data_IF_443267486718
#
_entry.id   IF_443267486718
#
_cell.length_a   1.000
_cell.length_b   1.000
_cell.length_c   1.000
_cell.angle_alpha   90.00
_cell.angle_beta   90.00
_cell.angle_gamma   90.00
#
_symmetry.space_group_name_H-M   'P 1'
#
loop_
_entity.id
_entity.type
_entity.pdbx_description
1 polymer ?
#
# COMPACT_ATOMS: atom_id res chain seq x y z
N UNK A 1 16.16 -41.19 -32.85
CA UNK A 1 14.91 -41.33 -32.49
C UNK A 1 14.63 -40.77 -31.62
N UNK A 2 14.62 -39.37 -31.79
CA UNK A 2 14.42 -38.22 -30.22
C UNK A 2 13.16 -37.91 -29.90
N UNK A 3 12.78 -37.99 -28.50
CA UNK A 3 11.88 -37.15 -27.63
C UNK A 3 10.46 -37.73 -27.74
N UNK A 4 9.86 -37.64 -26.53
CA UNK A 4 9.38 -36.47 -25.53
C UNK A 4 9.08 -36.84 -24.30
N UNK A 5 9.91 -36.46 -23.48
CA UNK A 5 9.42 -36.44 -21.98
C UNK A 5 8.79 -34.95 -21.39
N UNK A 6 7.30 -35.00 -21.09
CA UNK A 6 6.91 -34.01 -21.13
C UNK A 6 7.06 -33.17 -19.21
N UNK A 7 7.70 -32.33 -19.85
CA UNK A 7 8.11 -30.82 -19.11
C UNK A 7 6.90 -29.95 -18.93
N UNK A 8 5.86 -30.27 -17.86
CA UNK A 8 4.83 -28.59 -17.52
C UNK A 8 5.58 -28.05 -16.39
N UNK A 9 6.41 -26.80 -16.97
CA UNK A 9 6.72 -25.81 -16.18
C UNK A 9 5.81 -24.70 -15.74
N UNK A 10 5.19 -24.41 -14.57
CA UNK A 10 4.57 -23.28 -14.35
C UNK A 10 4.93 -22.56 -13.73
N UNK A 11 4.40 -21.11 -14.85
CA UNK A 11 4.91 -19.39 -15.07
C UNK A 11 3.96 -18.78 -13.58
N UNK A 12 4.74 -18.97 -12.62
CA UNK A 12 4.57 -18.02 -11.88
C UNK A 12 5.70 -16.70 -12.37
N UNK A 13 5.28 -15.92 -12.88
CA UNK A 13 5.75 -14.76 -13.04
C UNK A 13 4.25 -13.47 -13.25
N UNK A 14 4.44 -12.15 -13.17
CA UNK A 14 3.97 -11.54 -12.91
C UNK A 14 2.05 -11.39 -12.34
N UNK A 15 2.08 -11.42 -11.07
CA UNK A 15 0.57 -11.19 -10.45
C UNK A 15 0.21 -9.67 -9.45
N UNK A 16 1.97 -9.26 -10.15
CA UNK A 16 2.09 -8.05 -9.30
C UNK A 16 1.28 -7.22 -10.11
N UNK A 17 1.06 -7.31 -11.26
CA UNK A 17 0.70 -5.85 -12.53
C UNK A 17 -0.91 -5.53 -12.62
N UNK A 18 -1.62 -6.86 -12.10
CA UNK A 18 -2.84 -7.07 -12.35
C UNK A 18 -4.12 -6.26 -11.56
N UNK A 19 -3.16 -5.91 -10.91
CA UNK A 19 -4.09 -5.23 -9.53
C UNK A 19 -4.22 -3.61 -10.11
N UNK A 20 -3.43 -3.22 -10.82
CA UNK A 20 -3.34 -1.44 -11.00
C UNK A 20 -3.55 -0.81 -11.99
N UNK A 21 -3.91 -1.90 -13.22
CA UNK A 21 -4.27 -1.55 -14.91
C UNK A 21 -5.89 -1.83 -14.98
N UNK A 22 -6.72 -1.93 -14.15
CA UNK A 22 -8.41 -1.62 -14.54
C UNK A 22 -8.42 -0.05 -13.56
N UNK A 23 -8.41 1.14 -14.43
CA UNK A 23 -9.12 2.17 -14.86
C UNK A 23 -8.89 3.31 -15.72
N UNK A 24 -8.64 2.86 -16.87
CA UNK A 24 -8.54 4.24 -17.54
C UNK A 24 -8.79 3.49 -19.29
N UNK A 25 -10.03 3.09 -19.99
CA UNK A 25 -10.86 3.03 -21.58
C UNK A 25 -11.40 3.96 -21.76
N UNK A 26 -11.22 4.98 -22.23
CA UNK A 26 -12.34 5.33 -23.12
C UNK A 26 -11.65 6.86 -23.81
N UNK A 27 -11.21 6.83 -25.15
CA UNK A 27 -12.01 6.72 -26.73
C UNK A 27 -11.65 8.35 -26.53
N UNK A 28 -10.70 9.23 -27.60
CA UNK A 28 -10.83 9.18 -28.96
C UNK A 28 -10.46 9.57 -30.25
N UNK A 29 -9.65 9.32 -30.96
CA UNK A 29 -8.94 9.30 -32.04
C UNK A 29 -9.63 10.62 -32.68
N UNK A 30 -8.67 11.91 -33.32
CA UNK A 30 -9.14 12.34 -34.99
C UNK A 30 -8.24 13.27 -35.31
N UNK A 31 -7.16 12.95 -36.78
CA UNK A 31 -6.47 13.81 -37.27
C UNK A 31 -7.17 14.82 -37.69
N UNK A 32 -6.62 15.54 -37.96
CA UNK A 32 -5.70 16.04 -39.45
C UNK A 32 -4.86 17.38 -39.53
N UNK A 33 -3.91 17.01 -40.63
CA UNK A 33 -2.81 17.98 -41.17
C UNK A 33 -3.58 19.17 -41.72
N UNK A 34 -2.72 20.53 -42.33
CA UNK A 34 -2.48 21.06 -43.23
C UNK A 34 -2.38 22.63 -42.71
N UNK A 35 -1.55 23.13 -43.40
CA UNK A 35 -1.00 24.36 -43.51
C UNK A 35 -1.73 25.51 -44.58
N UNK A 36 -1.75 26.43 -44.00
CA UNK A 36 -1.60 27.95 -44.72
C UNK A 36 -1.54 29.36 -44.49
N UNK A 37 -0.40 29.86 -44.56
CA UNK A 37 0.13 31.33 -44.65
C UNK A 37 -1.06 32.75 -44.99
N UNK A 38 -1.11 33.76 -44.38
CA UNK A 38 -0.90 35.11 -44.45
C UNK A 38 -1.81 36.14 -43.93
N UNK A 39 -1.21 36.72 -43.28
CA UNK A 39 -1.57 38.41 -43.27
C UNK A 39 -2.63 38.92 -42.40
N UNK A 40 -2.24 39.21 -41.43
CA UNK A 40 -2.28 40.78 -40.72
C UNK A 40 -3.80 41.70 -40.79
N UNK A 41 -3.66 42.67 -39.84
CA UNK A 41 -4.46 43.41 -40.06
C UNK A 41 -5.55 43.28 -38.77
N UNK A 42 -5.47 43.12 -37.36
CA UNK A 42 -6.58 43.56 -36.59
C UNK A 42 -5.77 43.43 -34.86
N UNK A 43 -4.58 43.48 -35.11
CA UNK A 43 -4.10 44.10 -33.40
C UNK A 43 -4.02 45.44 -33.19
N UNK A 44 -5.24 45.97 -32.37
CA UNK A 44 -5.02 46.96 -31.93
C UNK A 44 -6.04 47.36 -30.40
N UNK A 45 -7.35 46.48 -30.58
CA UNK A 45 -8.22 46.71 -29.50
C UNK A 45 -8.69 45.20 -28.59
N UNK A 46 -7.32 44.93 -28.58
CA UNK A 46 -7.44 43.60 -27.21
C UNK A 46 -6.08 43.34 -26.01
N UNK A 47 -5.31 44.71 -26.15
CA UNK A 47 -4.34 44.80 -24.99
C UNK A 47 -4.84 45.56 -23.91
N UNK A 48 -6.01 45.74 -23.55
CA UNK A 48 -6.27 46.94 -22.07
C UNK A 48 -6.62 45.85 -21.16
N UNK A 49 -7.75 44.90 -21.52
CA UNK A 49 -8.19 44.13 -20.82
C UNK A 49 -7.08 42.72 -19.70
N UNK A 50 -6.27 42.77 -20.27
CA UNK A 50 -5.69 41.51 -19.74
C UNK A 50 -4.46 42.32 -18.12
N UNK A 51 -4.36 43.20 -18.38
CA UNK A 51 -3.38 43.70 -17.47
C UNK A 51 -4.11 44.40 -15.81
N UNK A 52 -5.39 44.61 -15.66
CA UNK A 52 -6.23 44.53 -14.89
C UNK A 52 -6.34 43.82 -14.05
N UNK A 53 -6.40 42.06 -14.46
CA UNK A 53 -7.15 41.71 -13.63
C UNK A 53 -5.65 40.63 -12.44
N UNK A 54 -4.82 40.67 -13.09
CA UNK A 54 -3.94 40.18 -12.37
C UNK A 54 -3.31 41.45 -11.36
N UNK A 55 -3.08 42.89 -11.38
CA UNK A 55 -3.19 43.81 -10.51
C UNK A 55 -4.36 43.56 -9.31
N UNK A 56 -5.50 43.41 -9.87
CA UNK A 56 -6.29 43.40 -8.65
C UNK A 56 -6.19 42.24 -7.90
N UNK A 57 -5.96 40.94 -8.42
CA UNK A 57 -6.05 39.73 -7.87
C UNK A 57 -4.41 39.88 -7.12
N UNK A 58 -3.13 40.33 -7.42
CA UNK A 58 -2.25 40.91 -6.64
C UNK A 58 -2.79 42.09 -5.27
N UNK A 59 -3.26 42.60 -5.47
CA UNK A 59 -3.86 43.73 -4.70
C UNK A 59 -4.73 42.91 -3.44
N UNK A 60 -6.08 42.00 -4.17
CA UNK A 60 -6.25 41.24 -3.44
C UNK A 60 -5.90 40.15 -2.19
N UNK A 61 -4.77 39.57 -2.80
CA UNK A 61 -4.24 38.60 -2.63
C UNK A 61 -3.30 39.30 -1.15
N UNK A 62 -2.95 40.45 -1.50
CA UNK A 62 -1.50 41.58 -0.23
C UNK A 62 -3.01 41.48 0.82
N UNK A 63 -4.32 41.84 0.57
CA UNK A 63 -5.27 42.64 1.57
C UNK A 63 -5.80 41.36 2.48
N UNK A 64 -5.26 40.23 1.68
CA UNK A 64 -5.88 39.32 3.09
C UNK A 64 -4.50 38.01 2.84
N UNK A 65 -3.87 38.68 3.11
CA UNK A 65 -2.57 37.86 3.70
C UNK A 65 -2.33 37.21 4.62
N UNK A 66 -3.00 38.52 5.43
CA UNK A 66 -2.86 38.50 7.48
C UNK A 66 -4.01 37.08 7.26
N UNK A 67 -4.75 37.04 6.64
CA UNK A 67 -6.13 35.74 6.67
C UNK A 67 -5.72 34.20 6.64
N UNK A 68 -4.56 34.54 5.13
CA UNK A 68 -3.86 33.01 4.62
C UNK A 68 -3.45 32.81 6.27
N UNK A 69 -2.13 33.78 6.48
CA UNK A 69 -1.09 33.53 7.60
C UNK A 69 -2.38 32.81 8.91
N UNK A 70 -3.52 33.53 9.14
CA UNK A 70 -4.21 32.92 10.30
C UNK A 70 -4.99 31.54 10.42
N UNK A 71 -5.34 31.08 8.82
CA UNK A 71 -6.00 30.09 8.62
C UNK A 71 -4.37 29.04 8.58
N UNK A 72 -3.06 29.16 8.44
CA UNK A 72 -2.17 28.33 8.89
C UNK A 72 -1.73 28.30 10.01
N UNK A 73 -1.68 29.06 10.57
CA UNK A 73 -1.70 29.11 12.00
C UNK A 73 -2.84 28.31 12.61
N UNK A 74 -3.77 28.16 12.38
CA UNK A 74 -5.06 27.51 12.95
C UNK A 74 -4.59 25.74 12.47
N UNK A 75 -4.47 25.64 11.11
CA UNK A 75 -4.20 24.17 10.73
C UNK A 75 -2.60 23.97 11.60
N UNK A 76 -1.55 24.50 12.37
CA UNK A 76 -0.86 24.04 13.26
C UNK A 76 -1.35 24.16 14.73
N UNK A 77 -2.07 24.82 15.20
CA UNK A 77 -2.95 24.80 15.83
C UNK A 77 -3.94 23.16 16.43
N UNK A 78 -4.49 23.08 15.33
CA UNK A 78 -4.99 21.98 14.74
C UNK A 78 -3.80 20.02 15.25
N UNK A 79 -2.96 20.44 14.49
CA UNK A 79 -2.31 19.32 14.67
C UNK A 79 -1.36 19.22 16.24
N UNK A 80 -1.03 20.35 16.96
CA UNK A 80 -0.64 20.58 17.66
C UNK A 80 -1.68 19.86 19.07
N UNK A 81 -2.50 20.39 18.77
CA UNK A 81 -3.82 20.19 19.43
C UNK A 81 -3.93 18.35 19.27
N UNK A 82 -4.03 18.22 18.44
CA UNK A 82 -4.44 16.61 17.93
C UNK A 82 -3.13 15.41 18.98
N UNK A 83 -1.74 16.35 18.39
CA UNK A 83 -0.95 15.60 19.04
C UNK A 83 -0.43 15.83 20.66
N UNK A 84 -1.36 17.03 21.14
CA UNK A 84 -0.95 16.54 22.83
C UNK A 84 -2.33 15.73 22.88
N UNK A 85 -2.81 15.59 22.30
CA UNK A 85 -4.17 14.57 23.18
C UNK A 85 -3.81 13.39 22.41
N UNK A 86 -2.95 13.22 21.63
CA UNK A 86 -2.67 11.41 21.08
C UNK A 86 -2.10 11.18 22.36
N UNK A 87 -1.25 12.41 23.32
CA UNK A 87 -0.41 11.35 23.82
C UNK A 87 -1.16 11.15 24.96
N UNK A 88 -2.13 11.44 25.77
CA UNK A 88 -3.13 11.16 26.67
C UNK A 88 -2.84 9.78 26.73
N UNK A 89 -3.05 8.78 25.53
CA UNK A 89 -3.16 7.73 24.99
C UNK A 89 -1.60 6.17 25.48
N UNK A 90 -2.06 5.74 25.99
CA UNK A 90 -0.92 4.72 26.55
C UNK A 90 -0.08 4.04 25.94
N UNK A 91 -1.09 3.07 24.88
CA UNK A 91 -1.11 2.41 24.22
C UNK A 91 -1.09 2.78 22.72
N UNK A 92 0.22 2.95 21.94
CA UNK A 92 0.69 2.95 20.57
C UNK A 92 -0.64 2.80 19.47
N UNK A 93 -0.98 1.94 19.81
CA UNK A 93 -2.25 1.55 18.96
C UNK A 93 -3.09 2.46 18.94
N UNK A 94 -3.67 2.90 20.40
CA UNK A 94 -5.11 3.43 20.35
C UNK A 94 -4.63 4.77 19.76
N UNK A 95 -3.20 5.37 20.42
CA UNK A 95 -2.97 6.89 19.89
C UNK A 95 -3.03 7.30 18.03
N UNK A 96 -2.65 5.49 17.38
CA UNK A 96 -2.85 5.96 16.15
C UNK A 96 -4.18 5.75 15.02
N UNK A 97 -4.75 4.91 15.98
CA UNK A 97 -6.12 4.93 15.68
C UNK A 97 -7.11 6.51 16.04
N UNK A 98 -6.81 7.46 16.73
CA UNK A 98 -7.12 8.40 17.58
C UNK A 98 -6.92 9.39 16.18
N UNK A 99 -5.38 9.83 15.81
CA UNK A 99 -5.08 10.30 14.83
C UNK A 99 -5.22 10.34 13.57
N UNK A 100 -5.34 8.93 13.13
CA UNK A 100 -5.71 8.42 11.58
C UNK A 100 -7.38 8.68 11.24
N UNK A 101 -8.08 8.71 12.29
CA UNK A 101 -9.87 8.82 12.50
C UNK A 101 -9.74 10.94 12.17
N UNK A 102 -9.41 11.18 13.28
CA UNK A 102 -9.06 12.50 13.27
C UNK A 102 -8.69 13.34 12.29
N UNK A 103 -7.72 12.48 11.19
CA UNK A 103 -6.97 13.61 9.98
C UNK A 103 -8.21 13.04 8.93
N UNK A 104 -8.21 11.86 8.50
CA UNK A 104 -9.00 11.54 7.63
C UNK A 104 -9.92 12.50 7.38
N UNK A 105 -11.07 12.64 8.89
CA UNK A 105 -12.46 13.82 8.93
C UNK A 105 -12.07 15.07 8.68
N UNK A 106 -10.42 15.77 9.17
CA UNK A 106 -10.42 17.00 8.61
C UNK A 106 -9.84 16.55 7.16
N UNK A 107 -9.69 15.59 6.33
CA UNK A 107 -9.51 15.85 4.85
C UNK A 107 -10.73 15.30 4.18
N UNK A 108 -11.71 14.86 5.34
CA UNK A 108 -12.72 14.83 4.16
C UNK A 108 -13.80 15.60 4.46
N UNK A 109 -13.56 16.94 5.34
CA UNK A 109 -13.95 17.90 5.62
C UNK A 109 -13.70 19.26 4.64
N UNK A 110 -12.61 19.50 4.49
CA UNK A 110 -11.56 20.31 3.25
C UNK A 110 -11.74 20.12 2.15
N UNK A 111 -11.76 18.59 1.55
CA UNK A 111 -12.26 18.05 0.35
C UNK A 111 -13.55 18.85 -0.03
N UNK A 112 -14.34 18.46 1.12
CA UNK A 112 -15.93 18.39 0.47
C UNK A 112 -15.74 20.25 0.52
N UNK A 113 -15.66 20.86 1.36
CA UNK A 113 -15.46 22.47 0.81
C UNK A 113 -14.33 23.00 -0.15
N UNK A 114 -13.87 21.71 -0.82
CA UNK A 114 -13.18 22.92 -2.27
C UNK A 114 -11.86 23.25 -1.17
N UNK A 115 -11.70 23.02 -0.79
CA UNK A 115 -10.52 23.91 -0.29
C UNK A 115 -9.08 23.52 -1.06
N UNK A 116 -7.75 24.00 -1.00
CA UNK A 116 -6.75 24.51 -2.01
C UNK A 116 -6.04 22.91 -1.19
N UNK A 117 -5.15 22.37 -2.59
CA UNK A 117 -5.03 20.58 -2.06
C UNK A 117 -3.60 21.29 -1.09
N UNK A 118 -2.98 22.60 -1.75
CA UNK A 118 -1.60 22.82 -0.56
C UNK A 118 -2.04 22.76 1.11
N UNK A 119 -3.28 22.93 1.38
CA UNK A 119 -4.22 23.41 2.91
C UNK A 119 -4.18 21.72 3.01
N UNK A 120 -4.36 20.96 2.24
CA UNK A 120 -4.79 19.47 2.33
C UNK A 120 -3.77 18.33 2.76
N UNK A 121 -2.79 18.79 1.89
CA UNK A 121 -1.63 18.07 1.61
C UNK A 121 -0.34 17.70 3.00
N UNK A 122 -0.33 18.70 3.90
CA UNK A 122 -0.08 18.62 5.27
C UNK A 122 -0.71 17.20 6.32
N UNK A 123 -2.12 17.34 5.96
CA UNK A 123 -3.02 16.47 6.31
C UNK A 123 -2.61 14.84 6.12
N UNK A 124 -2.85 15.15 4.53
CA UNK A 124 -2.25 13.93 3.83
C UNK A 124 -0.78 13.32 4.25
N UNK A 125 -0.03 13.73 3.59
CA UNK A 125 1.31 13.47 4.50
C UNK A 125 1.26 12.71 5.83
N UNK A 126 0.36 13.25 6.69
CA UNK A 126 0.38 13.03 8.38
C UNK A 126 -0.55 12.14 8.63
N UNK A 127 -1.90 11.61 7.78
CA UNK A 127 -2.30 10.69 7.82
C UNK A 127 -1.67 8.92 7.14
N UNK A 128 -1.38 9.63 6.15
CA UNK A 128 -0.54 7.87 5.12
C UNK A 128 1.34 7.77 6.04
N UNK A 129 1.64 8.55 6.80
CA UNK A 129 2.56 8.19 8.20
C UNK A 129 2.03 7.48 8.73
N UNK A 130 0.84 7.66 9.38
CA UNK A 130 0.51 7.10 10.31
C UNK A 130 -0.33 5.71 10.01
N UNK A 131 -0.96 5.79 8.97
CA UNK A 131 -1.61 4.67 8.61
C UNK A 131 -0.38 3.08 8.11
N UNK A 132 0.46 3.81 7.55
CA UNK A 132 1.94 2.91 7.50
C UNK A 132 2.62 2.46 8.56
N UNK A 133 2.17 3.28 9.96
CA UNK A 133 2.82 3.06 11.17
C UNK A 133 1.97 1.85 11.76
N UNK A 134 0.52 2.64 11.41
CA UNK A 134 -0.62 1.64 11.90
C UNK A 134 -0.39 0.20 11.63
N UNK A 135 -0.46 0.19 10.36
CA UNK A 135 -0.15 -1.09 9.41
C UNK A 135 1.05 -2.23 9.56
N UNK A 136 2.25 -1.23 10.17
CA UNK A 136 3.43 -2.31 10.82
C UNK A 136 3.09 -2.77 12.16
N UNK A 137 2.17 -2.29 13.08
CA UNK A 137 1.44 -2.29 14.26
C UNK A 137 0.87 -3.59 13.98
N UNK A 138 0.12 -3.65 13.42
CA UNK A 138 -0.67 -4.87 12.88
C UNK A 138 -0.14 -6.46 12.60
N UNK A 139 0.44 -5.84 11.05
CA UNK A 139 1.59 -6.40 10.63
C UNK A 139 2.36 -7.92 11.54
N UNK A 140 3.19 -7.05 13.02
CA UNK A 140 3.70 -7.41 14.10
C UNK A 140 2.81 -8.10 15.21
N UNK A 141 1.31 -7.79 14.30
CA UNK A 141 0.35 -8.36 15.83
C UNK A 141 0.60 -9.93 14.99
N UNK A 142 -0.09 -9.75 13.84
CA UNK A 142 -0.18 -11.02 13.21
C UNK A 142 0.44 -12.10 12.66
N UNK A 143 1.54 -11.46 11.39
CA UNK A 143 2.23 -12.23 11.41
C UNK A 143 3.94 -11.98 11.19
N UNK A 144 4.23 -12.05 12.94
CA UNK A 144 5.58 -11.79 13.41
C UNK A 144 6.25 -12.56 12.86
N UNK A 145 5.95 -13.80 12.89
CA UNK A 145 7.19 -15.11 12.77
C UNK A 145 7.43 -15.24 11.54
N UNK A 146 6.32 -14.75 10.65
CA UNK A 146 6.85 -14.65 9.35
C UNK A 146 7.65 -13.63 8.50
N UNK A 147 7.50 -12.39 8.95
CA UNK A 147 8.66 -11.19 9.05
C UNK A 147 9.66 -11.42 9.76
N UNK A 148 9.66 -12.25 10.95
CA UNK A 148 10.69 -12.56 11.26
C UNK A 148 12.05 -13.43 10.59
N UNK A 149 11.04 -14.19 10.14
CA UNK A 149 11.26 -15.52 9.01
C UNK A 149 12.07 -14.71 7.78
N UNK A 150 11.20 -14.16 7.70
CA UNK A 150 11.84 -13.42 5.89
C UNK A 150 13.28 -12.71 6.18
N UNK A 151 12.47 -11.58 7.09
CA UNK A 151 13.84 -10.72 7.52
C UNK A 151 15.27 -11.24 7.95
N UNK A 152 15.28 -12.95 8.82
CA UNK A 152 16.74 -13.43 9.18
C UNK A 152 17.39 -13.95 7.91
N UNK A 153 16.92 -14.51 6.87
CA UNK A 153 16.54 -15.70 5.73
C UNK A 153 16.89 -14.83 4.62
N UNK A 154 16.35 -13.54 3.96
CA UNK A 154 16.33 -12.54 2.69
C UNK A 154 17.86 -12.82 2.95
N UNK A 155 18.53 -12.21 3.91
CA UNK A 155 19.86 -11.72 3.90
C UNK A 155 20.77 -12.85 4.04
N UNK A 156 20.45 -13.93 4.55
CA UNK A 156 21.91 -15.27 4.33
C UNK A 156 21.55 -15.65 2.41
N UNK A 157 20.32 -15.85 2.01
CA UNK A 157 20.46 -15.66 0.67
C UNK A 157 20.85 -15.08 -0.40
N UNK A 158 20.49 -13.56 0.10
CA UNK A 158 21.53 -12.50 -0.67
C UNK A 158 23.08 -12.50 -0.61
N UNK A 159 23.61 -12.57 0.67
CA UNK A 159 25.19 -13.09 1.05
C UNK A 159 25.64 -14.21 0.00
N UNK A 160 24.54 -15.44 0.15
CA UNK A 160 25.06 -16.35 -0.13
C UNK A 160 25.30 -16.60 -1.44
N UNK A 161 24.44 -15.89 -2.35
CA UNK A 161 24.44 -15.75 -3.88
C UNK A 161 25.47 -14.37 -4.10
N UNK A 162 26.16 -13.84 -3.02
CA UNK A 162 27.50 -12.99 -3.46
C UNK A 162 29.03 -14.17 -3.51
N UNK A 163 28.93 -14.53 -2.89
CA UNK A 163 29.80 -15.23 -2.80
C UNK A 163 29.90 -16.88 -3.61
N UNK A 164 29.22 -16.50 -4.84
CA UNK A 164 28.70 -17.60 -6.03
C UNK A 164 30.56 -17.76 -6.82
N UNK A 165 31.28 -18.81 -6.08
CA UNK A 165 32.63 -19.36 -6.67
C UNK A 165 32.31 -20.18 -7.07
N UNK A 166 32.88 -21.12 -7.98
CA UNK A 166 32.07 -22.44 -8.80
C UNK A 166 32.24 -23.88 -8.30
N UNK A 167 31.49 -24.14 -7.09
CA UNK A 167 31.65 -25.30 -6.92
C UNK A 167 30.32 -25.64 -6.16
N UNK A 168 29.40 -26.81 -6.35
CA UNK A 168 28.63 -27.68 -6.47
C UNK A 168 28.12 -27.87 -4.95
N UNK A 169 28.61 -27.69 -3.95
CA UNK A 169 28.11 -27.90 -2.67
C UNK A 169 27.28 -26.76 -1.87
N UNK A 170 26.85 -25.77 -2.20
CA UNK A 170 26.55 -24.57 -1.47
C UNK A 170 25.14 -24.60 -1.17
N UNK A 171 24.29 -25.63 -1.39
CA UNK A 171 22.97 -25.73 -0.99
C UNK A 171 23.01 -26.40 0.26
N UNK A 172 24.23 -27.04 0.38
CA UNK A 172 24.50 -27.78 2.25
C UNK A 172 24.70 -26.65 3.20
N UNK A 173 25.18 -25.92 2.44
CA UNK A 173 25.68 -24.66 3.66
C UNK A 173 24.82 -23.98 4.03
N UNK A 174 24.02 -23.50 2.86
CA UNK A 174 22.65 -22.56 3.11
C UNK A 174 21.99 -23.45 4.54
N UNK A 175 21.20 -24.72 3.71
CA UNK A 175 20.26 -25.01 5.04
C UNK A 175 20.79 -25.42 5.95
N UNK A 176 22.27 -25.33 6.22
CA UNK A 176 22.95 -25.44 7.86
C UNK A 176 22.97 -24.18 8.48
N UNK A 177 22.65 -23.07 7.85
CA UNK A 177 22.59 -22.03 8.22
C UNK A 177 20.92 -21.27 8.66
N UNK A 178 20.14 -22.50 7.87
CA UNK A 178 18.40 -22.37 8.57
C UNK A 178 17.93 -22.90 9.46
N UNK A 179 17.56 -21.82 10.55
CA UNK A 179 16.33 -21.80 11.05
C UNK A 179 15.43 -22.81 11.34
N UNK A 180 15.77 -24.52 11.00
CA UNK A 180 14.73 -25.45 10.57
C UNK A 180 13.22 -25.65 11.22
N UNK A 181 13.78 -25.18 12.80
CA UNK A 181 12.62 -24.85 13.78
C UNK A 181 11.64 -23.83 13.96
N UNK A 182 12.24 -22.90 13.32
CA UNK A 182 11.27 -21.29 13.07
C UNK A 182 10.79 -21.86 12.05
N UNK A 183 11.38 -21.90 11.29
CA UNK A 183 10.69 -22.25 9.59
C UNK A 183 8.93 -23.56 10.46
N UNK A 184 9.62 -24.54 10.56
CA UNK A 184 8.90 -25.86 10.68
C UNK A 184 7.40 -24.84 11.85
N UNK A 185 7.82 -24.44 12.75
CA UNK A 185 6.57 -23.92 13.75
C UNK A 185 6.10 -22.31 13.19
N UNK A 186 6.78 -21.89 12.25
CA UNK A 186 5.76 -20.90 11.20
C UNK A 186 4.92 -21.18 10.65
N UNK A 187 5.30 -22.36 9.84
CA UNK A 187 4.48 -22.79 8.55
C UNK A 187 3.21 -23.41 9.44
N UNK A 188 3.24 -24.56 10.14
CA UNK A 188 2.45 -24.97 11.23
C UNK A 188 1.61 -24.24 11.78
N UNK A 189 2.11 -23.11 12.31
CA UNK A 189 0.91 -21.65 12.84
C UNK A 189 0.34 -21.32 12.18
N UNK A 190 0.95 -20.41 10.76
CA UNK A 190 -0.06 -20.19 9.68
C UNK A 190 -1.00 -20.96 9.29
N UNK A 191 -0.94 -22.57 8.95
CA UNK A 191 -1.19 -23.15 8.36
C UNK A 191 -2.81 -23.38 9.33
N UNK A 192 -2.45 -23.36 10.24
CA UNK A 192 -3.20 -23.58 11.07
C UNK A 192 -4.56 -22.37 11.75
N UNK A 193 -4.19 -21.19 11.35
CA UNK A 193 -4.66 -20.22 11.91
C UNK A 193 -4.89 -18.97 10.84
N UNK A 194 -4.58 -18.71 9.78
CA UNK A 194 -4.62 -18.23 8.77
C UNK A 194 -5.80 -17.23 8.49
N UNK A 195 -7.29 -18.72 8.37
CA UNK A 195 -8.12 -18.16 8.02
C UNK A 195 -9.20 -17.51 9.11
N UNK A 196 -8.68 -18.08 10.16
CA UNK A 196 -8.73 -16.65 11.58
C UNK A 196 -8.29 -15.77 11.75
N UNK A 197 -6.83 -15.57 11.42
CA UNK A 197 -6.36 -14.49 11.26
C UNK A 197 -6.63 -13.42 10.11
N UNK A 198 -7.68 -14.05 8.93
CA UNK A 198 -7.84 -12.45 8.35
C UNK A 198 -9.32 -12.30 8.39
N UNK A 199 -10.09 -13.06 9.04
CA UNK A 199 -11.46 -12.79 9.81
C UNK A 199 -11.21 -11.70 10.70
N UNK A 200 -10.25 -11.94 12.23
CA UNK A 200 -10.12 -11.42 13.27
C UNK A 200 -9.46 -10.00 12.59
N UNK A 201 -8.22 -9.64 11.66
CA UNK A 201 -8.01 -8.49 10.73
C UNK A 201 -9.31 -7.50 10.39
N UNK A 202 -9.72 -8.11 9.85
CA UNK A 202 -10.91 -7.49 8.83
C UNK A 202 -12.12 -7.08 9.89
N UNK A 203 -12.42 -7.48 10.80
CA UNK A 203 -13.47 -7.50 11.95
C UNK A 203 -12.73 -5.86 12.91
N UNK A 204 -11.23 -6.20 13.45
CA UNK A 204 -10.59 -5.16 13.84
C UNK A 204 -10.44 -3.99 12.94
N UNK A 205 -10.07 -4.25 11.92
CA UNK A 205 -10.18 -3.14 11.00
C UNK A 205 -11.50 -2.14 10.54
N UNK A 206 -12.42 -3.09 10.42
CA UNK A 206 -13.80 -2.14 10.24
C UNK A 206 -14.42 -1.84 11.08
N UNK A 207 -14.42 -2.15 12.86
CA UNK A 207 -14.41 -1.25 13.54
C UNK A 207 -13.93 -0.54 14.41
N UNK A 208 -12.47 -0.49 13.77
CA UNK A 208 -11.67 0.94 14.38
C UNK A 208 -11.73 2.21 13.74
N UNK A 209 -12.41 2.36 12.43
CA UNK A 209 -12.42 3.62 12.14
C UNK A 209 -13.63 3.89 11.81
N UNK A 210 -14.08 4.79 11.47
CA UNK A 210 -15.59 5.75 12.18
C UNK A 210 -15.80 6.04 10.55
N UNK A 211 -14.95 5.81 9.46
CA UNK A 211 -15.56 5.91 7.91
C UNK A 211 -15.27 4.67 7.21
N UNK A 212 -16.56 4.65 6.81
CA UNK A 212 -16.17 2.80 6.10
C UNK A 212 -15.13 2.62 4.59
N UNK A 213 -15.04 3.91 3.88
CA UNK A 213 -14.21 3.54 3.05
C UNK A 213 -12.28 3.78 3.01
N UNK A 214 -12.60 4.46 4.66
CA UNK A 214 -10.92 4.37 5.48
C UNK A 214 -10.56 3.22 5.54
N UNK A 215 -12.13 2.56 6.49
CA UNK A 215 -11.09 1.24 6.78
C UNK A 215 -11.19 0.08 5.99
N UNK A 216 -11.85 0.30 4.80
CA UNK A 216 -11.15 -0.95 3.76
C UNK A 216 -10.57 -0.46 2.82
N UNK A 217 -9.95 0.82 2.76
CA UNK A 217 -8.65 1.55 2.22
C UNK A 217 -7.31 0.57 3.17
N UNK A 218 -7.65 0.95 4.22
CA UNK A 218 -6.33 0.69 5.00
C UNK A 218 -6.56 -1.23 5.17
N UNK A 219 -7.60 -1.99 5.56
CA UNK A 219 -7.69 -3.11 5.35
C UNK A 219 -7.18 -3.60 4.05
N UNK A 220 -7.53 -2.96 2.48
CA UNK A 220 -6.78 -3.56 1.44
C UNK A 220 -5.09 -2.97 1.84
N UNK A 221 -4.54 -2.36 2.27
CA UNK A 221 -3.27 -2.37 2.30
C UNK A 221 -2.51 -3.33 3.36
N UNK A 222 -3.10 -3.00 4.38
CA UNK A 222 -2.90 -4.82 5.31
C UNK A 222 -2.70 -5.49 4.86
N UNK A 223 -4.14 -6.18 3.80
CA UNK A 223 -3.79 -7.67 3.41
C UNK A 223 -3.16 -7.19 2.23
N UNK A 224 -2.35 -6.77 1.51
CA UNK A 224 -1.47 -6.56 0.49
C UNK A 224 -0.07 -6.89 1.09
N UNK A 225 0.12 -6.21 2.64
CA UNK A 225 1.39 -6.09 3.04
C UNK A 225 1.86 -7.77 3.41
N UNK A 226 0.49 -8.60 3.90
CA UNK A 226 0.52 -9.83 4.19
C UNK A 226 0.42 -10.96 3.47
N UNK A 227 -0.01 -10.88 2.21
CA UNK A 227 -0.32 -11.26 1.14
C UNK A 227 1.55 -11.29 0.56
N UNK A 228 2.32 -10.04 0.75
CA UNK A 228 3.62 -9.73 0.29
C UNK A 228 4.43 -10.76 0.92
N UNK A 229 4.55 -10.63 2.58
CA UNK A 229 5.55 -11.43 3.28
C UNK A 229 5.11 -12.58 3.51
N UNK A 230 4.09 -13.36 3.18
CA UNK A 230 3.98 -14.32 2.85
C UNK A 230 4.63 -15.02 1.40
N UNK A 231 4.81 -14.35 0.38
CA UNK A 231 5.06 -14.73 -0.77
C UNK A 231 6.14 -14.89 -0.59
N UNK A 232 7.11 -14.16 -0.13
CA UNK A 232 8.24 -13.93 0.08
C UNK A 232 8.97 -14.98 0.79
N UNK A 233 7.55 -15.26 1.87
CA UNK A 233 8.06 -16.58 2.82
C UNK A 233 7.87 -17.98 1.53
N UNK A 234 7.18 -18.08 0.86
CA UNK A 234 7.28 -18.87 0.12
C UNK A 234 7.89 -19.28 -0.64
N UNK A 235 8.73 -18.20 -1.37
CA UNK A 235 9.69 -17.88 -2.29
C UNK A 235 11.63 -18.17 -1.58
N UNK A 236 11.54 -18.13 -0.54
CA UNK A 236 12.57 -17.95 0.39
C UNK A 236 12.83 -19.81 0.94
N UNK A 237 11.13 -20.61 1.33
CA UNK A 237 11.25 -21.77 1.39
C UNK A 237 11.69 -22.56 -0.06
N UNK A 238 11.08 -22.46 -1.20
CA UNK A 238 10.93 -22.40 -2.43
C UNK A 238 12.49 -22.71 -2.66
N UNK A 239 13.37 -21.65 -2.42
CA UNK A 239 14.89 -21.20 -2.95
C UNK A 239 15.25 -22.25 -2.11
N UNK A 240 15.48 -22.58 -0.35
CA UNK A 240 16.22 -23.74 0.26
C UNK A 240 16.04 -24.57 0.10
N UNK A 241 15.13 -25.43 -0.94
CA UNK A 241 14.58 -26.70 -1.11
C UNK A 241 15.10 -27.06 -2.64
N UNK A 242 14.98 -26.41 -3.68
CA UNK A 242 15.16 -26.64 -4.98
C UNK A 242 15.50 -27.63 -4.98
N UNK A 243 16.69 -28.18 -4.56
CA UNK A 243 17.40 -29.88 -4.62
C UNK A 243 17.03 -30.57 -3.73
N UNK A 244 16.34 -30.65 -2.56
CA UNK A 244 15.96 -30.87 -1.45
C UNK A 244 14.25 -31.47 -1.72
N UNK A 245 14.00 -33.08 -0.94
CA UNK A 245 12.45 -33.08 -0.99
C UNK A 245 12.16 -32.39 0.32
N UNK A 246 11.17 -31.83 -0.36
CA UNK A 246 10.08 -30.72 0.66
C UNK A 246 10.02 -31.11 1.55
N UNK A 247 10.00 -30.57 2.48
CA UNK A 247 8.92 -31.42 4.45
C UNK A 247 7.50 -31.17 4.28
N UNK A 248 6.88 -32.61 4.78
CA UNK A 248 5.63 -32.38 4.93
C UNK A 248 4.65 -31.21 5.96
N UNK A 249 5.62 -30.38 6.04
CA UNK A 249 4.42 -29.25 7.29
C UNK A 249 4.59 -28.04 5.39
N UNK A 250 5.51 -28.16 5.05
CA UNK A 250 5.43 -27.63 3.91
C UNK A 250 4.33 -27.77 2.82
N UNK A 251 4.16 -28.88 2.62
CA UNK A 251 3.04 -29.53 1.48
C UNK A 251 1.61 -29.06 2.16
N UNK A 252 1.33 -28.74 3.29
CA UNK A 252 0.29 -28.39 4.34
C UNK A 252 -0.32 -27.09 4.59
N UNK A 253 0.90 -25.84 4.02
CA UNK A 253 0.95 -24.74 3.72
C UNK A 253 -0.20 -24.57 2.59
N UNK A 254 -0.89 -23.20 2.89
CA UNK A 254 -1.74 -23.15 1.75
C UNK A 254 -0.84 -22.28 0.66
N UNK A 255 -1.33 -22.53 -0.35
CA UNK A 255 -0.78 -21.61 -1.46
C UNK A 255 -1.37 -20.36 -1.36
N UNK A 256 -0.64 -19.40 -2.35
CA UNK A 256 -0.42 -18.35 -2.16
C UNK A 256 -1.97 -17.86 -2.74
N UNK A 257 -2.24 -18.50 -3.93
CA UNK A 257 -3.39 -17.98 -4.34
C UNK A 257 -4.64 -18.34 -3.89
N UNK A 258 -4.84 -19.69 -2.79
CA UNK A 258 -5.85 -19.82 -1.99
C UNK A 258 -5.86 -18.64 -0.86
N UNK A 259 -5.11 -17.91 -0.64
CA UNK A 259 -5.04 -16.96 0.61
C UNK A 259 -5.28 -15.87 -0.21
N UNK A 260 -4.94 -15.78 -1.63
CA UNK A 260 -5.14 -14.02 -2.13
C UNK A 260 -6.93 -14.33 -2.68
N UNK A 261 -7.20 -15.31 -3.07
CA UNK A 261 -8.64 -16.14 -3.36
C UNK A 261 -9.76 -15.37 -2.42
N UNK A 262 -9.21 -15.99 -0.92
CA UNK A 262 -9.94 -15.88 0.06
C UNK A 262 -10.26 -14.26 0.56
N UNK A 263 -8.49 -13.69 0.28
CA UNK A 263 -8.89 -11.61 0.18
C UNK A 263 -9.60 -11.38 -0.78
N UNK A 264 -9.63 -11.56 -1.71
CA UNK A 264 -10.02 -11.11 -3.06
C UNK A 264 -12.03 -11.51 -2.29
N UNK A 265 -12.62 -12.78 -1.67
CA UNK A 265 -13.39 -13.07 -1.41
C UNK A 265 -13.71 -12.09 -0.12
N UNK A 266 -13.55 -12.01 0.58
CA UNK A 266 -13.50 -10.86 1.38
C UNK A 266 -14.07 -8.89 0.94
N UNK A 267 -13.07 -8.90 0.07
CA UNK A 267 -13.00 -7.47 -0.49
C UNK A 267 -14.17 -7.61 -0.80
N UNK A 268 -15.12 -8.44 -2.03
CA UNK A 268 -16.22 -8.37 -2.86
C UNK A 268 -17.17 -8.60 -2.01
N UNK A 269 -17.34 -8.76 -0.46
CA UNK A 269 -18.05 -8.79 0.55
C UNK A 269 -18.42 -7.59 0.85
N UNK A 270 -17.48 -6.81 0.81
CA UNK A 270 -17.31 -5.37 1.40
C UNK A 270 -18.07 -4.50 0.06
N UNK A 271 -17.85 -4.31 -1.25
CA UNK A 271 -17.69 -3.91 -2.22
C UNK A 271 -19.62 -3.62 -2.52
N UNK A 272 -20.26 -5.22 -2.52
CA UNK A 272 -21.41 -5.08 -2.39
C UNK A 272 -22.13 -4.55 -1.52
N UNK A 273 -21.73 -4.10 0.00
CA UNK A 273 -22.30 -3.82 0.95
C UNK A 273 -22.31 -2.09 0.68
N UNK A 274 -21.64 -1.31 0.40
CA UNK A 274 -21.47 -0.33 -0.50
C UNK A 274 -22.06 0.40 -1.42
N UNK A 275 -22.92 -0.81 -2.52
CA UNK A 275 -23.78 -0.43 -3.32
C UNK A 275 -25.13 -0.04 -2.51
N UNK A 276 -25.68 -1.04 -1.45
CA UNK A 276 -26.78 -0.48 -0.75
C UNK A 276 -27.03 0.09 0.13
N UNK A 277 -26.25 1.58 -0.04
CA UNK A 277 -26.05 2.36 1.48
C UNK A 277 -26.29 3.75 0.51
#
# INVERSE_FOLDING_TARGET
>A
DTNKMNNKGGKYGNLHEEYLSQNNENKCEAKDEAKDEAKDEAKDEAKDEVNGTDDIHNELTKKYAHLNNFISNFENVIINVLLNMSNNFQNKNDKLLFLINNYYHIITILKNNKINEEQINPFEKLIEKDISSYIDLQLNKYIKDIIFFVSKHEQIIENGEQEKDDTSDNTTNILSQVDTQLMESTALCFTNKWKQLLKNVEQEILKSFSNRVNSINILKMLNTKILLYFTRYHQLIKKMFENLEMPVYIHNLPSIDIILTQIKKNSKHLDNEEENI
#
